data_IF_416137242902
#
_entry.id   IF_416137242902
#
_cell.length_a   1.000
_cell.length_b   1.000
_cell.length_c   1.000
_cell.angle_alpha   90.00
_cell.angle_beta   90.00
_cell.angle_gamma   90.00
#
_symmetry.space_group_name_H-M   'P 1'
#
loop_
_entity.id
_entity.type
_entity.pdbx_description
1 polymer ?
#
# COMPACT_ATOMS: atom_id res chain seq x y z
N UNK A 1 -18.61 -14.24 21.07
CA UNK A 1 -17.68 -14.91 20.25
C UNK A 1 -18.42 -14.70 18.84
N UNK A 2 -19.94 -14.79 18.59
CA UNK A 2 -20.78 -14.58 17.15
C UNK A 2 -21.07 -12.92 16.79
N UNK A 3 -21.05 -12.12 18.24
CA UNK A 3 -20.37 -10.72 16.78
C UNK A 3 -19.21 -10.63 16.67
N UNK A 4 -18.13 -10.79 16.96
CA UNK A 4 -16.78 -11.05 16.79
C UNK A 4 -16.58 -11.69 15.31
N UNK A 5 -17.31 -12.86 15.13
CA UNK A 5 -17.52 -13.54 13.81
C UNK A 5 -18.30 -12.88 12.85
N UNK A 6 -19.74 -12.14 12.73
CA UNK A 6 -20.47 -11.31 12.12
C UNK A 6 -19.87 -9.72 12.07
N UNK A 7 -19.04 -9.10 12.75
CA UNK A 7 -17.88 -8.22 12.35
C UNK A 7 -16.63 -8.72 11.26
N UNK A 8 -15.65 -9.82 11.71
CA UNK A 8 -15.05 -10.19 10.21
C UNK A 8 -15.77 -10.35 9.30
N UNK A 9 -17.09 -11.35 8.86
CA UNK A 9 -17.49 -11.31 8.01
C UNK A 9 -17.64 -10.15 7.59
N UNK A 10 -18.23 -9.32 7.85
CA UNK A 10 -18.15 -7.37 7.37
C UNK A 10 -17.64 -7.16 6.99
N UNK A 11 -16.26 -7.24 7.64
CA UNK A 11 -15.04 -6.38 7.03
C UNK A 11 -14.46 -7.26 5.78
N UNK A 12 -14.34 -8.35 5.75
CA UNK A 12 -13.94 -9.62 5.08
C UNK A 12 -14.80 -9.22 3.47
N UNK A 13 -16.14 -9.26 3.94
CA UNK A 13 -16.98 -8.76 2.53
C UNK A 13 -16.76 -7.38 1.86
N UNK A 14 -16.00 -6.19 2.79
CA UNK A 14 -15.77 -5.06 1.81
C UNK A 14 -14.98 -5.06 1.43
N UNK A 15 -13.82 -5.89 2.24
CA UNK A 15 -12.49 -5.77 1.69
C UNK A 15 -12.68 -6.62 0.37
N UNK A 16 -13.50 -7.68 0.34
CA UNK A 16 -13.50 -8.22 -1.41
C UNK A 16 -13.89 -7.17 -2.57
N UNK A 17 -15.53 -6.74 -1.75
CA UNK A 17 -16.14 -6.14 -3.17
C UNK A 17 -15.43 -4.84 -3.05
N UNK A 18 -14.03 -3.52 -2.53
CA UNK A 18 -13.36 -3.27 -2.70
C UNK A 18 -12.01 -3.77 -3.97
N UNK A 19 -11.76 -4.76 -3.68
CA UNK A 19 -10.92 -5.62 -4.65
C UNK A 19 -11.33 -5.83 -5.83
N UNK A 20 -12.28 -6.26 -5.93
CA UNK A 20 -13.53 -6.89 -7.28
C UNK A 20 -13.35 -5.16 -7.73
N UNK A 21 -13.79 -4.22 -7.28
CA UNK A 21 -14.13 -3.11 -8.22
C UNK A 21 -12.19 -2.96 -8.66
N UNK A 22 -11.14 -3.04 -7.89
CA UNK A 22 -9.95 -2.77 -8.54
C UNK A 22 -9.85 -3.49 -9.22
N UNK A 23 -9.73 -5.09 -9.06
CA UNK A 23 -9.23 -5.71 -10.27
C UNK A 23 -10.21 -5.57 -11.65
N UNK A 24 -11.61 -5.22 -11.43
CA UNK A 24 -12.31 -5.29 -12.88
C UNK A 24 -11.76 -3.71 -13.62
N UNK A 25 -10.89 -2.86 -12.53
CA UNK A 25 -10.19 -1.52 -13.16
C UNK A 25 -9.33 -1.17 -13.54
N UNK A 26 -8.49 -2.61 -13.52
CA UNK A 26 -6.90 -2.93 -13.78
C UNK A 26 -6.10 -2.07 -15.21
N UNK A 27 -5.37 -1.13 -15.17
CA UNK A 27 -5.11 -0.67 -16.13
C UNK A 27 -4.09 -1.69 -17.10
N UNK A 28 -4.18 -1.53 -18.25
CA UNK A 28 -3.35 -2.49 -19.33
C UNK A 28 -2.24 -1.62 -20.13
N UNK A 29 -2.60 -0.66 -19.79
CA UNK A 29 -2.01 0.98 -20.69
C UNK A 29 -1.92 1.67 -20.05
N UNK A 30 -0.51 2.15 -20.45
CA UNK A 30 -0.60 3.94 -20.32
C UNK A 30 -0.10 4.49 -21.43
N UNK A 31 -0.77 5.18 -22.00
CA UNK A 31 -1.08 5.97 -23.54
C UNK A 31 -0.37 7.33 -23.16
N UNK A 32 1.29 7.42 -23.86
CA UNK A 32 1.73 8.81 -23.46
C UNK A 32 0.82 10.09 -24.27
N UNK A 33 0.08 9.73 -25.17
CA UNK A 33 -0.64 10.75 -26.27
C UNK A 33 -1.64 11.19 -25.56
N UNK A 34 -2.39 10.61 -24.80
CA UNK A 34 -3.37 11.02 -24.06
C UNK A 34 -2.63 11.82 -22.69
N UNK A 35 -1.22 12.25 -22.35
CA UNK A 35 -0.28 13.44 -21.89
C UNK A 35 -0.28 14.07 -22.30
N UNK A 36 1.26 13.72 -22.49
CA UNK A 36 2.15 14.55 -23.34
C UNK A 36 3.15 13.76 -24.04
N UNK A 37 3.14 14.34 -25.12
CA UNK A 37 4.54 13.74 -25.72
C UNK A 37 5.86 14.30 -26.06
N UNK A 38 5.69 15.52 -25.13
CA UNK A 38 6.89 15.92 -25.23
C UNK A 38 7.74 15.85 -23.65
N UNK A 39 6.87 16.10 -22.75
CA UNK A 39 7.26 15.52 -21.16
C UNK A 39 7.39 14.25 -20.75
N UNK A 40 8.36 13.82 -20.60
CA UNK A 40 8.27 11.76 -20.33
C UNK A 40 8.31 12.17 -18.52
N UNK A 41 8.30 12.72 -17.83
CA UNK A 41 7.95 13.11 -16.08
C UNK A 41 6.35 12.19 -16.24
N UNK A 42 5.65 12.93 -16.94
CA UNK A 42 4.25 12.37 -16.37
C UNK A 42 3.88 11.39 -16.69
N UNK A 43 5.07 10.68 -17.70
CA UNK A 43 4.94 9.37 -18.67
C UNK A 43 5.22 8.35 -17.16
N UNK A 44 6.07 8.84 -17.28
CA UNK A 44 6.97 7.84 -15.77
C UNK A 44 6.42 7.95 -14.53
N UNK A 45 5.77 8.75 -14.10
CA UNK A 45 4.59 8.95 -12.71
C UNK A 45 3.53 7.73 -13.00
N UNK A 46 2.83 7.86 -14.06
CA UNK A 46 1.88 7.30 -13.78
C UNK A 46 2.21 5.74 -14.43
N UNK A 47 3.29 5.30 -14.96
CA UNK A 47 3.73 4.07 -15.06
C UNK A 47 3.92 3.53 -13.32
N UNK A 48 4.41 4.35 -12.49
CA UNK A 48 4.49 4.21 -11.09
C UNK A 48 3.38 3.99 -10.42
N UNK A 49 2.17 4.71 -10.87
CA UNK A 49 0.69 4.58 -10.19
C UNK A 49 -0.28 3.23 -10.97
N UNK A 50 0.42 2.80 -12.18
CA UNK A 50 -0.12 1.85 -12.57
C UNK A 50 0.06 0.26 -11.69
N UNK A 51 1.53 0.57 -11.75
CA UNK A 51 2.23 -0.68 -11.33
C UNK A 51 1.92 -0.65 -9.46
N UNK A 52 1.82 0.35 -8.97
CA UNK A 52 1.33 0.13 -7.75
C UNK A 52 -0.06 -0.29 -7.58
N UNK A 53 -1.20 0.12 -8.70
CA UNK A 53 -2.30 -0.62 -8.68
C UNK A 53 -2.59 -2.28 -8.68
N UNK A 54 -1.88 -2.50 -9.64
CA UNK A 54 -1.51 -4.48 -9.99
C UNK A 54 -1.08 -4.58 -8.38
N UNK A 55 0.05 -3.83 -8.04
CA UNK A 55 0.49 -4.67 -6.77
C UNK A 55 -0.46 -4.45 -5.50
N UNK A 56 -1.10 -3.89 -5.90
CA UNK A 56 -2.41 -3.32 -4.04
C UNK A 56 -3.69 -4.48 -4.52
N UNK A 57 -4.08 -4.68 -5.91
CA UNK A 57 -4.76 -5.73 -6.67
C UNK A 57 -4.37 -6.75 -5.58
N UNK A 58 -3.35 -7.72 -5.91
CA UNK A 58 -2.45 -8.49 -5.88
C UNK A 58 -2.50 -9.08 -4.64
N UNK A 59 -1.69 -8.10 -3.60
CA UNK A 59 -1.87 -8.44 -2.64
C UNK A 59 -3.15 -8.54 -1.45
N UNK A 60 -4.13 -7.31 -1.73
CA UNK A 60 -5.28 -7.44 -1.04
C UNK A 60 -6.12 -8.72 -1.83
N UNK A 61 -6.06 -9.00 -2.41
CA UNK A 61 -7.26 -9.98 -3.05
C UNK A 61 -6.52 -11.28 -2.65
N UNK A 62 -5.20 -11.11 -2.19
CA UNK A 62 -4.17 -12.34 -1.58
C UNK A 62 -4.57 -12.53 -0.10
N UNK A 63 -4.59 -11.66 0.16
CA UNK A 63 -4.98 -10.91 2.17
C UNK A 63 -6.10 -11.60 2.54
N UNK A 64 -7.52 -11.23 1.30
CA UNK A 64 -8.86 -11.46 1.86
C UNK A 64 -8.60 -13.46 1.70
N UNK A 65 -8.25 -13.93 0.57
CA UNK A 65 -8.36 -15.36 0.64
C UNK A 65 -7.36 -16.10 1.76
N UNK A 66 -6.42 -15.41 2.25
CA UNK A 66 -5.60 -15.77 3.67
C UNK A 66 -6.82 -15.42 5.04
N UNK A 67 -7.55 -14.69 5.06
CA UNK A 67 -8.22 -14.50 5.97
C UNK A 67 -9.55 -15.21 5.83
N UNK A 68 -9.93 -15.76 4.51
CA UNK A 68 -11.18 -16.41 4.63
C UNK A 68 -10.72 -18.03 5.06
N UNK A 69 -9.35 -18.44 4.75
CA UNK A 69 -8.31 -20.22 5.03
C UNK A 69 -8.39 -19.33 6.41
N UNK A 70 -8.62 -19.04 7.10
CA UNK A 70 -7.53 -18.99 8.39
C UNK A 70 -6.12 -18.70 8.72
N UNK A 71 -5.45 -18.16 7.87
CA UNK A 71 -4.15 -17.78 7.51
C UNK A 71 -3.65 -16.56 8.07
N UNK A 72 -4.12 -16.26 9.17
CA UNK A 72 -4.62 -14.92 10.02
C UNK A 72 -3.08 -14.19 9.85
N UNK A 73 -2.26 -15.11 10.18
CA UNK A 73 -0.69 -14.59 9.96
C UNK A 73 -0.27 -13.83 8.65
N UNK A 74 -0.55 -14.49 7.85
CA UNK A 74 -0.32 -14.07 6.00
C UNK A 74 -1.49 -13.36 5.37
N UNK A 75 -2.77 -12.85 6.01
CA UNK A 75 -3.49 -12.34 6.20
C UNK A 75 -2.90 -10.52 6.43
N UNK A 76 -2.44 -10.45 8.10
CA UNK A 76 -1.41 -9.42 8.74
C UNK A 76 -0.55 -9.16 7.91
N UNK A 77 0.47 -9.82 7.17
CA UNK A 77 1.61 -9.60 6.27
C UNK A 77 1.12 -8.82 5.08
N UNK A 78 0.18 -9.85 4.54
CA UNK A 78 0.04 -8.88 2.92
C UNK A 78 -1.11 -7.78 3.61
N UNK A 79 -1.95 -7.59 4.49
CA UNK A 79 -2.47 -6.62 4.49
C UNK A 79 -1.47 -4.75 4.99
N UNK A 80 -0.28 -5.48 5.85
CA UNK A 80 0.57 -4.38 5.98
C UNK A 80 1.93 -4.07 4.57
N UNK A 81 1.80 -5.17 3.67
CA UNK A 81 2.29 -4.78 2.54
C UNK A 81 1.11 -4.19 1.46
N UNK A 82 -0.08 -4.18 1.94
CA UNK A 82 -1.31 -3.13 1.08
C UNK A 82 -1.14 -1.97 1.56
N UNK A 83 -1.02 -1.69 2.98
CA UNK A 83 -0.18 -0.20 3.65
C UNK A 83 0.89 0.32 3.33
N UNK A 84 1.88 -0.67 2.59
CA UNK A 84 3.05 0.28 2.25
C UNK A 84 2.65 0.34 0.68
N UNK A 85 1.89 0.44 -0.10
CA UNK A 85 1.40 0.45 -1.25
C UNK A 85 0.86 1.88 -0.96
N UNK A 86 -0.41 1.48 -0.21
CA UNK A 86 -0.91 2.91 -0.02
C UNK A 86 -0.38 4.26 0.25
N UNK A 87 0.81 3.89 1.23
CA UNK A 87 1.67 5.11 1.54
C UNK A 87 2.65 5.44 0.65
N UNK A 88 3.00 4.56 -0.92
CA UNK A 88 3.80 4.96 -1.76
C UNK A 88 2.57 5.51 -2.94
N UNK A 89 1.79 5.58 -2.93
CA UNK A 89 0.98 6.38 -3.79
C UNK A 89 0.60 7.77 -3.33
N UNK A 90 0.68 7.66 -1.99
CA UNK A 90 0.63 9.38 -0.95
C UNK A 90 1.70 9.87 -1.57
N UNK A 91 2.94 9.40 -1.07
CA UNK A 91 4.36 9.81 -1.78
C UNK A 91 4.20 10.15 -3.00
N UNK A 92 3.60 9.69 -4.45
CA UNK A 92 3.43 10.03 -5.58
C UNK A 92 2.53 11.23 -5.87
N UNK A 93 1.63 11.59 -5.30
CA UNK A 93 0.36 12.29 -4.87
C UNK A 93 1.18 13.75 -4.59
N UNK A 94 1.88 13.88 -3.26
CA UNK A 94 2.39 14.68 -2.79
C UNK A 94 3.58 15.10 -3.71
N UNK A 95 4.22 14.38 -4.07
CA UNK A 95 5.25 14.91 -5.08
C UNK A 95 4.98 15.54 -6.35
N UNK A 96 3.80 15.10 -7.10
CA UNK A 96 2.88 15.76 -8.12
C UNK A 96 2.46 16.88 -7.41
N UNK A 97 1.66 17.07 -6.69
CA UNK A 97 1.16 18.52 -6.06
C UNK A 97 1.73 19.49 -5.76
N UNK A 98 3.15 19.06 -5.16
CA UNK A 98 3.97 20.12 -4.98
C UNK A 98 4.68 20.28 -6.17
N UNK A 99 4.55 19.86 -7.39
CA UNK A 99 5.03 20.26 -8.66
C UNK A 99 4.20 21.15 -9.49
N UNK A 100 3.33 20.91 -9.02
CA UNK A 100 1.71 21.91 -9.71
C UNK A 100 1.54 23.18 -8.97
N UNK A 101 1.84 22.92 -7.75
CA UNK A 101 1.95 24.32 -6.68
C UNK A 101 2.83 25.10 -6.73
N UNK A 102 4.52 24.43 -6.84
CA UNK A 102 5.35 25.19 -6.50
C UNK A 102 6.30 25.65 -7.67
N UNK A 103 6.39 24.93 -9.08
CA UNK A 103 7.12 24.60 -9.78
C UNK A 103 8.17 23.32 -10.01
N UNK A 104 8.00 23.06 -11.39
CA UNK A 104 8.98 21.74 -11.21
C UNK A 104 10.74 22.17 -10.38
N UNK A 105 10.49 21.42 -9.73
CA UNK A 105 12.09 20.78 -8.87
C UNK A 105 13.01 20.29 -9.96
N UNK A 106 14.55 20.80 -10.31
CA UNK A 106 15.40 20.75 -10.96
C UNK A 106 15.57 18.58 -10.68
N UNK A 107 15.50 17.89 -9.71
CA UNK A 107 15.54 16.81 -9.24
C UNK A 107 14.07 16.04 -9.51
N UNK A 108 13.38 16.50 -10.01
CA UNK A 108 12.28 15.77 -10.19
C UNK A 108 12.25 14.66 -10.95
N UNK A 109 12.40 14.43 -11.95
CA UNK A 109 13.26 13.30 -13.06
C UNK A 109 13.89 11.98 -12.24
N UNK A 110 14.59 12.55 -11.73
CA UNK A 110 15.52 11.55 -10.87
C UNK A 110 14.42 11.23 -9.57
N UNK A 111 13.59 12.03 -8.67
CA UNK A 111 12.91 11.50 -7.61
C UNK A 111 11.81 10.37 -8.48
N UNK A 112 11.47 10.69 -9.81
CA UNK A 112 10.39 9.91 -9.80
C UNK A 112 10.89 8.46 -10.89
N UNK A 113 12.08 8.54 -11.39
CA UNK A 113 13.05 7.32 -11.78
C UNK A 113 13.25 6.64 -10.14
N UNK A 114 13.30 7.20 -9.38
CA UNK A 114 13.79 6.14 -7.41
C UNK A 114 12.18 5.84 -7.45
N UNK A 115 11.54 5.80 -7.96
CA UNK A 115 10.25 5.55 -7.30
C UNK A 115 9.69 4.15 -8.63
N UNK A 116 10.08 4.65 -9.67
CA UNK A 116 9.95 3.57 -10.70
C UNK A 116 10.61 2.58 -11.00
N UNK A 117 11.74 2.74 -10.66
CA UNK A 117 12.80 2.12 -11.03
C UNK A 117 13.71 1.63 -9.41
N UNK A 118 13.40 1.85 -8.76
CA UNK A 118 14.61 2.15 -7.22
C UNK A 118 14.82 0.82 -7.22
N UNK A 119 16.24 0.06 -7.01
CA UNK A 119 16.86 -0.80 -6.39
C UNK A 119 17.37 -0.47 -5.63
N UNK A 120 17.53 -1.88 -4.37
CA UNK A 120 18.67 -1.90 -3.60
C UNK A 120 20.14 -2.93 -3.73
N UNK A 121 19.61 -3.88 -4.85
CA UNK A 121 20.61 -4.91 -4.94
C UNK A 121 20.96 -4.95 -6.35
N UNK A 122 20.67 -3.79 -7.20
CA UNK A 122 21.22 -3.52 -8.32
C UNK A 122 21.90 -2.03 -8.37
N UNK A 123 22.95 -2.46 -8.71
CA UNK A 123 23.84 -0.88 -8.54
C UNK A 123 24.12 0.09 -9.76
N UNK A 124 23.14 -0.99 -10.94
CA UNK A 124 23.21 0.39 -12.17
C UNK A 124 21.70 0.77 -12.55
N UNK A 125 21.01 0.62 -11.41
CA UNK A 125 19.56 1.30 -11.44
C UNK A 125 19.43 1.96 -9.84
N UNK A 126 18.46 3.30 -9.67
CA UNK A 126 18.49 4.54 -9.27
C UNK A 126 18.17 3.66 -7.58
N UNK A 127 18.69 4.22 -6.74
CA UNK A 127 18.62 3.55 -5.33
C UNK A 127 17.17 3.43 -4.99
N UNK A 128 17.00 2.59 -4.58
CA UNK A 128 15.20 2.61 -3.91
C UNK A 128 15.21 3.88 -2.31
N UNK A 129 13.88 4.41 -2.57
CA UNK A 129 13.06 4.68 -1.63
C UNK A 129 13.39 3.75 -0.34
N UNK A 130 13.19 4.13 0.93
CA UNK A 130 12.57 3.35 1.97
C UNK A 130 11.54 3.36 2.23
N UNK A 131 10.75 2.09 2.20
CA UNK A 131 9.76 2.07 2.88
C UNK A 131 8.50 2.94 3.55
N UNK A 132 9.62 3.11 4.88
CA UNK A 132 9.47 4.07 5.95
C UNK A 132 9.22 5.26 5.38
N UNK A 133 10.27 6.18 4.25
CA UNK A 133 10.19 7.31 3.39
C UNK A 133 8.59 7.72 3.44
N UNK A 134 7.99 6.67 2.58
CA UNK A 134 6.56 6.63 2.27
C UNK A 134 5.72 6.77 3.55
N UNK A 135 5.48 5.63 4.51
CA UNK A 135 4.82 5.87 5.95
C UNK A 135 5.06 6.80 6.33
N UNK A 136 6.48 7.46 6.89
CA UNK A 136 6.49 8.36 7.60
C UNK A 136 5.73 9.84 6.64
N UNK A 137 5.77 9.92 5.72
CA UNK A 137 5.34 11.10 4.86
C UNK A 137 3.66 10.82 5.01
N UNK A 138 2.49 9.53 5.12
CA UNK A 138 1.71 9.13 5.49
C UNK A 138 1.34 10.29 6.65
N UNK A 139 2.11 9.55 7.64
CA UNK A 139 1.98 9.74 9.20
C UNK A 139 2.14 11.05 9.87
N UNK A 140 2.56 11.93 8.99
CA UNK A 140 2.74 13.09 9.23
C UNK A 140 1.39 14.00 8.82
N UNK A 141 0.53 13.38 8.14
CA UNK A 141 -1.04 13.97 7.99
C UNK A 141 -1.87 12.91 8.83
N UNK A 142 -1.84 11.79 8.52
CA UNK A 142 -2.66 11.36 9.65
C UNK A 142 -1.69 10.44 10.67
N UNK A 143 -1.56 10.64 12.04
CA UNK A 143 -0.90 10.46 12.71
C UNK A 143 -1.14 8.69 13.59
N UNK A 144 -2.31 8.61 13.44
CA UNK A 144 -2.67 6.87 13.85
C UNK A 144 -2.08 6.13 12.64
N UNK A 145 -1.62 6.42 11.69
CA UNK A 145 -1.08 5.94 10.41
C UNK A 145 0.16 4.76 10.65
N UNK A 146 0.81 5.49 11.64
CA UNK A 146 2.22 5.17 12.14
C UNK A 146 1.84 4.12 13.22
N UNK A 147 1.00 4.41 14.31
CA UNK A 147 0.51 3.32 15.21
C UNK A 147 -0.16 1.96 14.27
N UNK A 148 -0.62 2.11 13.38
CA UNK A 148 -1.52 0.99 13.19
C UNK A 148 -0.73 0.06 11.85
N UNK A 149 0.66 0.96 11.45
CA UNK A 149 1.65 0.59 10.60
C UNK A 149 2.69 -0.78 11.51
N UNK A 150 3.07 0.26 13.14
CA UNK A 150 3.84 -0.91 13.86
C UNK A 150 2.89 -1.83 14.01
N UNK A 151 1.72 -1.55 14.77
CA UNK A 151 1.04 -2.96 15.02
C UNK A 151 1.03 -3.88 14.36
N UNK A 152 0.83 -3.66 12.66
CA UNK A 152 1.02 -4.62 11.98
C UNK A 152 2.07 -5.11 11.76
N UNK A 153 3.59 -4.45 11.80
CA UNK A 153 4.89 -4.98 11.70
C UNK A 153 4.54 -5.86 12.80
N UNK A 154 4.55 -5.50 14.14
CA UNK A 154 4.31 -6.73 14.89
C UNK A 154 3.87 -7.76 14.68
N UNK A 155 3.77 -8.56 14.20
CA UNK A 155 2.72 -9.68 13.45
C UNK A 155 3.77 -10.13 12.38
N UNK A 156 4.05 -9.20 11.28
CA UNK A 156 4.97 -9.39 10.45
C UNK A 156 6.37 -9.89 10.71
N UNK A 157 7.00 -9.42 11.58
CA UNK A 157 8.55 -10.01 12.38
C UNK A 157 8.27 -11.27 13.07
N UNK A 158 9.04 -12.11 12.83
CA UNK A 158 9.24 -13.72 13.68
C UNK A 158 9.75 -12.97 15.10
N UNK A 159 8.90 -12.22 15.68
CA UNK A 159 8.98 -11.73 17.36
C UNK A 159 7.79 -12.91 17.75
N UNK A 160 7.68 -12.07 19.37
CA UNK A 160 6.86 -13.15 20.18
C UNK A 160 5.01 -13.51 19.58
N UNK A 161 4.67 -11.88 18.68
CA UNK A 161 3.44 -11.83 18.78
C UNK A 161 3.00 -12.39 17.03
N UNK A 162 4.49 -12.43 16.06
CA UNK A 162 4.72 -13.32 14.85
C UNK A 162 4.60 -14.56 14.57
N UNK A 163 5.60 -15.33 16.08
CA UNK A 163 5.41 -16.82 16.27
C UNK A 163 4.69 -17.58 17.22
N UNK A 164 5.34 -17.01 18.71
CA UNK A 164 4.68 -18.09 19.54
C UNK A 164 3.29 -17.41 20.03
N UNK A 165 2.89 -16.45 19.61
CA UNK A 165 1.69 -15.85 20.22
C UNK A 165 0.09 -16.59 19.40
N UNK A 166 0.44 -16.16 18.16
CA UNK A 166 -0.36 -16.78 16.87
C UNK A 166 -0.49 -18.17 16.88
N UNK A 167 0.41 -19.03 17.28
CA UNK A 167 0.39 -20.26 17.17
C UNK A 167 0.65 -21.05 17.94
N UNK A 168 0.36 -20.87 19.10
CA UNK A 168 0.76 -21.48 20.65
C UNK A 168 -0.50 -21.05 21.63
N UNK A 169 -0.31 -21.77 22.49
CA UNK A 169 -1.25 -21.81 23.55
C UNK A 169 -0.56 -23.11 25.13
N UNK A 170 -0.23 -22.46 25.86
CA UNK A 170 0.36 -22.78 27.34
C UNK A 170 -1.53 -23.70 27.60
N UNK A 171 -0.93 -25.13 28.20
CA UNK A 171 -1.88 -25.70 29.19
C UNK A 171 -1.22 -25.95 30.20
N UNK A 172 -1.49 -25.09 31.29
CA UNK A 172 -0.60 -25.40 32.67
C UNK A 172 -1.14 -26.49 33.08
N UNK A 173 -2.49 -27.17 33.33
CA UNK A 173 -2.94 -28.45 33.78
C UNK A 173 -2.07 -29.72 33.25
N UNK A 174 -1.85 -29.55 31.98
CA UNK A 174 -0.72 -30.45 31.33
C UNK A 174 0.85 -30.27 31.21
N UNK A 175 1.16 -29.21 31.59
CA UNK A 175 2.85 -28.45 31.62
C UNK A 175 3.00 -28.89 30.42
N UNK A 176 2.32 -28.68 29.07
CA UNK A 176 2.40 -29.12 27.62
C UNK A 176 1.85 -27.40 26.61
N UNK A 177 2.85 -26.87 25.72
CA UNK A 177 2.30 -26.17 24.50
C UNK A 177 1.91 -26.84 23.21
N UNK A 178 0.73 -26.44 23.29
CA UNK A 178 0.11 -26.65 22.01
C UNK A 178 0.39 -25.77 20.99
N UNK A 179 0.51 -26.45 19.79
CA UNK A 179 0.57 -25.58 18.44
C UNK A 179 -0.17 -25.46 17.26
N UNK A 180 -0.99 -24.86 16.92
CA UNK A 180 -1.78 -24.63 15.68
C UNK A 180 -2.63 -23.77 15.28
N UNK A 181 -3.49 -23.42 14.73
CA UNK A 181 -4.14 -22.10 14.01
C UNK A 181 -5.18 -22.00 14.56
N UNK A 182 -5.40 -20.85 15.17
CA UNK A 182 -6.52 -20.19 16.29
C UNK A 182 -6.69 -20.89 17.39
N UNK A 183 -5.89 -21.43 17.88
CA UNK A 183 -6.23 -21.77 19.16
C UNK A 183 -6.41 -21.34 19.99
N UNK A 184 -6.62 -19.46 20.28
CA UNK A 184 -6.70 -18.74 21.07
C UNK A 184 -8.25 -18.11 20.64
N UNK A 185 -8.70 -18.01 20.34
CA UNK A 185 -10.00 -17.63 19.62
C UNK A 185 -9.83 -16.31 19.40
N UNK A 186 -8.90 -15.31 19.53
CA UNK A 186 -8.75 -14.26 19.76
C UNK A 186 -9.37 -13.52 18.22
N UNK A 187 -10.34 -12.47 17.87
CA UNK A 187 -10.87 -12.11 16.65
C UNK A 187 -10.32 -10.57 16.50
N UNK A 188 -9.38 -9.92 17.54
CA UNK A 188 -8.93 -8.68 17.78
C UNK A 188 -7.91 -8.47 16.27
N UNK A 189 -6.33 -9.83 16.17
CA UNK A 189 -5.54 -9.18 14.98
C UNK A 189 -6.67 -9.54 14.02
N UNK A 190 -7.56 -10.43 13.65
CA UNK A 190 -8.40 -10.56 12.32
C UNK A 190 -9.27 -9.13 11.95
N UNK A 191 -9.38 -8.59 12.91
CA UNK A 191 -10.40 -7.02 12.98
C UNK A 191 -9.48 -6.12 12.83
N UNK A 192 -8.35 -5.85 13.11
CA UNK A 192 -7.44 -5.10 12.96
C UNK A 192 -7.28 -4.90 11.76
N UNK A 193 -6.36 -6.68 11.75
CA UNK A 193 -5.45 -6.49 10.00
C UNK A 193 -6.71 -6.05 8.64
N UNK A 194 -7.73 -6.62 8.59
CA UNK A 194 -8.30 -6.15 8.30
C UNK A 194 -9.02 -5.08 7.67
N UNK A 195 -9.55 -4.02 9.10
CA UNK A 195 -9.72 -2.83 9.13
C UNK A 195 -8.18 -1.69 8.31
N UNK A 196 -7.38 -2.66 8.92
CA UNK A 196 -5.97 -1.70 8.08
C UNK A 196 -6.30 -1.93 6.21
N UNK A 197 -6.33 -3.40 5.91
CA UNK A 197 -6.41 -3.32 4.52
C UNK A 197 -7.83 -2.88 3.81
N UNK A 198 -8.86 -2.66 4.40
CA UNK A 198 -9.77 -1.48 3.97
C UNK A 198 -9.63 -0.26 3.58
N UNK A 199 -8.86 0.17 5.13
CA UNK A 199 -7.75 1.93 5.08
C UNK A 199 -7.61 1.82 4.09
N UNK A 200 -6.50 1.20 3.96
CA UNK A 200 -5.65 1.05 2.75
C UNK A 200 -6.05 1.24 0.94
N UNK A 201 -7.15 0.13 1.28
CA UNK A 201 -8.04 0.33 0.17
C UNK A 201 -8.31 1.68 -0.33
N UNK A 202 -9.49 2.32 0.26
CA UNK A 202 -9.90 2.99 0.81
C UNK A 202 -9.16 3.97 0.56
N UNK A 203 -8.16 4.54 0.80
CA UNK A 203 -7.10 5.37 0.81
C UNK A 203 -6.16 5.21 -0.81
N UNK A 204 -5.97 3.89 -1.07
CA UNK A 204 -5.18 4.26 -2.25
C UNK A 204 -6.47 4.74 -3.74
N UNK A 205 -7.72 4.38 -3.41
CA UNK A 205 -8.86 4.56 -4.61
C UNK A 205 -9.10 6.31 -4.49
N UNK A 206 -8.84 7.08 -3.32
CA UNK A 206 -8.56 8.19 -3.37
C UNK A 206 -7.86 8.93 -4.01
N UNK A 207 -6.40 8.39 -3.71
CA UNK A 207 -5.25 8.92 -4.01
C UNK A 207 -4.86 8.81 -5.50
N UNK A 208 -5.47 7.47 -5.78
CA UNK A 208 -5.52 7.37 -7.62
C UNK A 208 -6.41 8.19 -8.33
N UNK A 209 -7.39 8.77 -7.61
CA UNK A 209 -8.30 9.69 -8.52
C UNK A 209 -7.82 11.09 -8.19
N UNK A 210 -7.33 11.54 -7.22
CA UNK A 210 -6.52 12.49 -7.07
C UNK A 210 -5.42 13.07 -8.03
N UNK A 211 -4.32 12.08 -8.25
CA UNK A 211 -3.42 11.82 -9.00
C UNK A 211 -4.07 12.35 -10.62
N UNK A 212 -5.35 10.89 -10.84
CA UNK A 212 -5.53 11.45 -12.15
C UNK A 212 -5.88 12.78 -12.32
N UNK A 213 -6.89 13.59 -11.85
CA UNK A 213 -7.41 15.20 -11.54
C UNK A 213 -5.81 16.05 -11.79
N UNK A 214 -4.70 15.55 -10.68
CA UNK A 214 -3.79 16.41 -11.15
C UNK A 214 -2.73 16.42 -12.41
N UNK A 215 -3.17 15.70 -12.84
CA UNK A 215 -2.04 14.68 -13.97
C UNK A 215 -2.56 16.61 -15.21
N UNK A 216 -3.34 16.55 -15.59
CA UNK A 216 -3.07 17.58 -16.43
C UNK A 216 -2.28 18.92 -16.27
N UNK A 217 -2.50 19.46 -14.94
CA UNK A 217 -1.89 20.30 -14.43
C UNK A 217 -0.21 20.14 -14.35
N UNK A 218 0.07 18.86 -14.24
CA UNK A 218 1.34 18.53 -13.94
C UNK A 218 1.70 18.15 -15.20
N UNK A 219 1.48 17.72 -16.09
CA UNK A 219 1.73 17.52 -17.76
C UNK A 219 1.87 19.37 -17.93
N UNK A 220 1.35 20.09 -18.24
CA UNK A 220 1.68 21.14 -18.34
C UNK A 220 2.88 22.14 -17.72
N UNK A 221 3.05 21.97 -16.45
CA UNK A 221 3.66 22.20 -15.97
C UNK A 221 5.22 21.67 -16.19
N UNK A 222 5.28 20.17 -16.63
CA UNK A 222 6.19 20.05 -17.22
C UNK A 222 6.66 19.91 -18.62
N UNK A 223 5.54 20.76 -18.95
CA UNK A 223 6.05 20.95 -20.78
C UNK A 223 6.51 22.63 -20.67
N UNK A 224 6.20 23.49 -19.62
CA UNK A 224 6.34 24.93 -20.25
C UNK A 224 7.92 24.96 -18.82
N UNK A 225 8.54 23.96 -18.11
CA UNK A 225 9.95 23.89 -17.86
C UNK A 225 10.25 23.40 -18.75
N UNK A 226 10.47 22.61 -19.66
CA UNK A 226 11.52 21.96 -21.09
C UNK A 226 10.98 23.40 -22.08
N UNK A 227 10.13 24.01 -21.93
CA UNK A 227 10.40 24.99 -22.66
C UNK A 227 11.00 26.38 -22.18
N UNK A 228 11.18 26.97 -21.10
CA UNK A 228 11.67 27.70 -20.58
C UNK A 228 13.11 27.29 -20.11
N UNK A 229 14.07 25.95 -20.47
CA UNK A 229 15.11 25.12 -20.24
C UNK A 229 16.17 24.91 -21.63
N UNK A 230 15.00 25.57 -22.67
CA UNK A 230 15.47 25.42 -24.36
C UNK A 230 16.11 26.65 -24.99
#
# INVERSE_FOLDING_TARGET
>A
MEEAKRRIGELLAEAKARVELLSENLPTVVDPAGISLKAKIPYKALCYREALTWRIEELSRSACRAYEEGDHLAGIVLSRSATEVASAIWYLKELIERQVNDGIEVDLDENVMKLLLGSRNNKDMPAAKSVLTFVNKVSKTIPAFEKAYDSLSEYAHPNWSGTSLIYSKHDPEKVLTNFGKDLRGSHSYKIFGLQCLIGSLTLFEGLYNQISDLMPDFAKACEDDLNRSA
#
